data_IF_509110959764
#
_entry.id   IF_509110959764
#
_cell.length_a   1.000
_cell.length_b   1.000
_cell.length_c   1.000
_cell.angle_alpha   90.00
_cell.angle_beta   90.00
_cell.angle_gamma   90.00
#
_symmetry.space_group_name_H-M   'P 1'
#
loop_
_entity.id
_entity.type
_entity.pdbx_description
1 polymer ?
#
# COMPACT_ATOMS: atom_id res chain seq x y z
N UNK A 1 -38.41 15.83 -17.77
CA UNK A 1 -37.45 15.12 -16.11
C UNK A 1 -36.51 15.33 -16.27
N UNK A 2 -36.05 16.13 -15.81
CA UNK A 2 -34.14 15.89 -15.51
C UNK A 2 -33.80 15.15 -14.87
N UNK A 3 -33.04 14.05 -15.15
CA UNK A 3 -32.45 12.84 -14.87
C UNK A 3 -31.25 13.37 -14.18
N UNK A 4 -31.44 13.16 -12.80
CA UNK A 4 -30.60 13.97 -11.87
C UNK A 4 -29.52 13.14 -12.30
N UNK A 5 -27.68 14.76 -12.25
CA UNK A 5 -26.69 13.94 -12.36
C UNK A 5 -26.20 12.84 -11.69
N UNK A 6 -25.64 11.78 -11.42
CA UNK A 6 -24.75 11.31 -10.50
C UNK A 6 -23.33 11.31 -10.98
N UNK A 7 -22.32 11.98 -10.25
CA UNK A 7 -21.11 12.15 -10.11
C UNK A 7 -20.59 11.02 -9.31
N UNK A 8 -19.31 9.92 -9.75
CA UNK A 8 -18.57 9.59 -8.90
C UNK A 8 -16.97 9.63 -9.32
N UNK A 9 -16.36 10.02 -8.35
CA UNK A 9 -14.66 9.94 -8.14
C UNK A 9 -13.75 9.24 -7.10
N UNK A 10 -13.39 8.15 -8.02
CA UNK A 10 -12.57 7.07 -7.77
C UNK A 10 -10.88 7.69 -7.85
N UNK A 11 -10.43 7.13 -6.64
CA UNK A 11 -8.63 8.00 -6.57
C UNK A 11 -7.74 7.38 -5.37
N UNK A 12 -6.45 8.17 -5.64
CA UNK A 12 -5.66 7.90 -4.63
C UNK A 12 -5.69 9.00 -4.06
N UNK A 13 -5.91 8.27 -2.24
CA UNK A 13 -6.26 8.94 -1.31
C UNK A 13 -5.08 10.50 -0.71
N UNK A 14 -3.72 10.08 -1.43
CA UNK A 14 -2.57 10.90 -0.87
C UNK A 14 -2.69 12.22 -2.12
N UNK A 15 -2.92 11.69 -2.95
CA UNK A 15 -3.04 12.63 -4.47
C UNK A 15 -3.83 13.73 -4.19
N UNK A 16 -3.57 15.12 -4.43
CA UNK A 16 -3.57 16.36 -4.25
C UNK A 16 -5.25 16.96 -5.33
N UNK A 17 -4.77 15.98 -6.41
CA UNK A 17 -6.04 16.53 -7.75
C UNK A 17 -7.03 15.83 -7.10
N UNK A 18 -7.05 14.55 -6.13
CA UNK A 18 -8.21 13.54 -6.07
C UNK A 18 -8.95 14.81 -5.10
N UNK A 19 -8.41 15.43 -4.23
CA UNK A 19 -9.12 16.09 -3.38
C UNK A 19 -9.62 17.17 -3.88
N UNK A 20 -9.02 17.67 -5.11
CA UNK A 20 -9.70 19.40 -6.01
C UNK A 20 -10.86 18.68 -6.13
N UNK A 21 -10.79 17.19 -7.26
CA UNK A 21 -12.46 16.96 -8.16
C UNK A 21 -13.44 16.84 -6.82
N UNK A 22 -12.81 16.47 -6.03
CA UNK A 22 -13.61 16.07 -4.40
C UNK A 22 -14.64 17.38 -4.08
N UNK A 23 -13.52 18.43 -4.01
CA UNK A 23 -13.75 20.16 -3.80
C UNK A 23 -15.22 20.20 -4.41
N UNK A 24 -14.94 19.96 -6.04
CA UNK A 24 -15.61 20.47 -6.72
C UNK A 24 -16.81 20.03 -6.81
N UNK A 25 -17.35 18.32 -6.80
CA UNK A 25 -18.38 17.51 -6.39
C UNK A 25 -18.98 18.08 -5.65
N UNK A 26 -18.42 18.45 -4.25
CA UNK A 26 -19.41 18.89 -3.17
C UNK A 26 -19.88 19.97 -3.14
N UNK A 27 -19.02 20.96 -3.53
CA UNK A 27 -19.51 22.08 -3.93
C UNK A 27 -20.29 22.31 -5.49
N UNK A 28 -20.70 21.74 -5.94
CA UNK A 28 -21.47 21.20 -6.94
C UNK A 28 -23.10 20.74 -6.21
N UNK A 29 -23.05 19.81 -5.13
CA UNK A 29 -24.15 19.65 -4.88
C UNK A 29 -24.44 20.08 -3.67
N UNK A 30 -23.97 20.90 -2.94
CA UNK A 30 -24.80 22.20 -2.15
C UNK A 30 -25.01 23.03 -3.09
N UNK A 31 -24.61 23.47 -4.15
CA UNK A 31 -25.70 24.89 -4.87
C UNK A 31 -26.33 24.24 -5.45
N UNK A 32 -26.64 23.50 -5.93
CA UNK A 32 -27.73 22.17 -7.11
C UNK A 32 -27.96 21.20 -6.58
N UNK A 33 -28.62 21.34 -5.31
CA UNK A 33 -29.28 19.49 -4.50
C UNK A 33 -30.02 18.96 -5.25
N UNK A 34 -30.83 19.57 -6.13
CA UNK A 34 -32.20 19.27 -6.83
C UNK A 34 -31.60 18.80 -8.36
N UNK A 35 -30.47 19.11 -8.39
CA UNK A 35 -29.69 18.76 -9.81
C UNK A 35 -29.25 16.94 -9.54
N UNK A 36 -28.31 16.83 -8.47
CA UNK A 36 -27.58 15.57 -8.15
C UNK A 36 -28.17 14.86 -7.58
N UNK A 37 -27.51 13.57 -7.87
CA UNK A 37 -27.77 12.40 -7.09
C UNK A 37 -26.50 12.36 -6.10
N UNK A 38 -26.86 11.66 -4.62
CA UNK A 38 -25.80 11.40 -3.60
C UNK A 38 -24.24 11.17 -4.31
N UNK A 39 -23.51 11.94 -4.24
CA UNK A 39 -22.23 12.04 -4.27
C UNK A 39 -21.20 10.56 -4.19
N UNK A 40 -20.68 10.02 -4.97
CA UNK A 40 -19.96 8.81 -4.79
C UNK A 40 -18.73 9.10 -4.88
N UNK A 41 -17.93 8.86 -3.63
CA UNK A 41 -16.26 9.42 -3.97
C UNK A 41 -15.87 8.39 -2.63
N UNK A 42 -14.83 7.58 -3.76
CA UNK A 42 -14.23 6.41 -3.40
C UNK A 42 -12.31 6.37 -3.13
N UNK A 43 -11.99 7.03 -1.96
CA UNK A 43 -10.47 7.07 -2.02
C UNK A 43 -9.84 5.75 -2.24
N UNK A 44 -9.25 5.64 -2.56
CA UNK A 44 -7.72 4.68 -2.73
C UNK A 44 -6.55 4.56 -2.16
N UNK A 45 -5.64 3.33 -1.70
CA UNK A 45 -4.62 3.23 -1.10
C UNK A 45 -3.32 2.90 -2.75
N UNK A 46 -2.28 3.26 -2.59
CA UNK A 46 -1.70 2.83 -3.76
C UNK A 46 -1.90 1.70 -4.25
N UNK A 47 -2.03 0.66 -3.69
CA UNK A 47 -2.13 -1.01 -4.37
C UNK A 47 -4.04 -1.11 -4.86
N UNK A 48 -4.73 -0.68 -3.88
CA UNK A 48 -6.25 -1.04 -4.59
C UNK A 48 -6.26 0.02 -5.46
N UNK A 49 -5.54 1.31 -5.77
CA UNK A 49 -5.38 2.23 -7.18
C UNK A 49 -5.50 1.59 -8.31
N UNK A 50 -4.29 0.34 -8.24
CA UNK A 50 -3.09 -0.05 -8.79
C UNK A 50 -4.19 -1.10 -9.40
N UNK A 51 -4.82 -1.99 -8.54
CA UNK A 51 -5.75 -3.17 -8.72
C UNK A 51 -6.65 -2.33 -9.40
N UNK A 52 -7.74 -1.33 -8.81
CA UNK A 52 -8.86 -0.43 -9.70
C UNK A 52 -8.07 -0.30 -11.24
N UNK A 53 -7.47 0.31 -11.61
CA UNK A 53 -7.06 0.92 -12.49
C UNK A 53 -6.83 -0.75 -13.50
N UNK A 54 -5.91 -1.52 -13.18
CA UNK A 54 -5.99 -2.30 -14.20
C UNK A 54 -7.37 -3.58 -14.29
N UNK A 55 -7.99 -3.30 -13.62
CA UNK A 55 -9.80 -3.73 -13.89
C UNK A 55 -10.25 -2.94 -14.56
N UNK A 56 -10.53 -1.82 -14.33
CA UNK A 56 -11.10 -0.67 -15.40
C UNK A 56 -10.64 -0.39 -16.54
N UNK A 57 -9.63 -1.02 -17.17
CA UNK A 57 -8.62 -0.75 -18.22
C UNK A 57 -9.10 -2.01 -19.11
N UNK A 58 -9.53 -3.45 -18.32
CA UNK A 58 -9.76 -4.43 -18.73
C UNK A 58 -11.64 -3.95 -19.34
N UNK A 59 -12.67 -3.51 -18.52
CA UNK A 59 -13.91 -2.62 -18.72
C UNK A 59 -14.00 -2.20 -19.79
N UNK A 60 -13.04 -0.88 -19.60
CA UNK A 60 -13.12 0.17 -20.58
C UNK A 60 -12.76 -0.24 -21.86
N UNK A 61 -12.49 -1.18 -22.59
CA UNK A 61 -11.88 -1.50 -23.52
C UNK A 61 -11.09 -0.37 -24.49
N UNK A 62 -9.63 -0.20 -24.45
CA UNK A 62 -9.18 0.33 -26.06
C UNK A 62 -9.00 1.58 -25.39
N UNK A 63 -9.59 2.70 -24.80
CA UNK A 63 -9.35 4.01 -24.48
C UNK A 63 -8.86 3.77 -23.10
N UNK A 64 -8.98 3.62 -22.35
CA UNK A 64 -8.32 3.99 -21.04
C UNK A 64 -6.62 3.19 -20.67
N UNK A 65 -5.92 2.91 -22.38
CA UNK A 65 -5.02 2.20 -22.12
C UNK A 65 -4.06 3.34 -21.59
N UNK A 66 -4.01 4.22 -22.13
CA UNK A 66 -3.17 5.80 -21.88
C UNK A 66 -3.27 6.58 -20.44
N UNK A 67 -4.83 5.93 -19.95
CA UNK A 67 -4.76 7.18 -18.59
C UNK A 67 -3.80 7.11 -17.17
N UNK A 68 -3.42 7.82 -17.47
CA UNK A 68 -1.89 8.77 -16.01
C UNK A 68 -2.40 9.37 -15.21
N UNK A 69 -3.71 9.64 -15.08
CA UNK A 69 -4.42 10.37 -13.66
C UNK A 69 -4.30 9.37 -12.19
N UNK A 70 -4.03 9.88 -11.29
CA UNK A 70 -4.06 9.19 -10.58
C UNK A 70 -5.55 9.13 -9.91
N UNK A 71 -6.73 9.60 -10.38
CA UNK A 71 -8.16 9.91 -9.90
C UNK A 71 -9.07 9.77 -11.50
N UNK A 72 -10.12 9.11 -11.46
CA UNK A 72 -11.09 8.97 -12.40
C UNK A 72 -12.58 9.34 -11.95
N UNK A 73 -13.19 10.77 -12.73
CA UNK A 73 -14.19 11.25 -12.31
C UNK A 73 -15.39 10.67 -13.44
N UNK A 74 -16.27 10.15 -12.72
CA UNK A 74 -16.88 9.58 -13.60
C UNK A 74 -18.46 10.30 -13.82
N UNK A 75 -19.17 10.92 -14.45
CA UNK A 75 -21.03 11.07 -14.76
C UNK A 75 -22.07 10.17 -15.29
N UNK A 76 -22.84 9.87 -14.67
CA UNK A 76 -23.80 9.00 -14.99
C UNK A 76 -23.10 7.52 -15.74
N UNK A 77 -22.27 7.00 -14.70
CA UNK A 77 -21.28 5.81 -15.11
C UNK A 77 -20.05 6.02 -16.46
N UNK A 78 -20.44 7.00 -16.86
CA UNK A 78 -19.75 7.17 -17.94
C UNK A 78 -18.05 8.03 -17.83
N UNK A 79 -17.01 7.47 -17.99
CA UNK A 79 -15.27 8.16 -17.45
C UNK A 79 -15.55 10.03 -18.40
N UNK A 80 -15.53 10.63 -17.29
CA UNK A 80 -15.78 11.90 -17.98
C UNK A 80 -13.83 12.41 -18.37
N UNK A 81 -13.09 11.36 -17.04
CA UNK A 81 -11.33 11.86 -16.95
C UNK A 81 -11.16 12.37 -15.86
N UNK A 82 -10.63 13.08 -15.35
CA UNK A 82 -9.75 13.72 -14.35
C UNK A 82 -10.11 14.97 -13.54
N UNK A 83 -9.43 15.77 -13.18
CA UNK A 83 -10.17 17.17 -12.08
C UNK A 83 -10.14 18.41 -13.16
N UNK A 84 -9.21 18.41 -14.32
CA UNK A 84 -9.12 18.98 -14.95
C UNK A 84 -10.63 19.12 -16.27
N UNK A 85 -11.10 17.84 -16.73
CA UNK A 85 -12.11 17.32 -17.16
C UNK A 85 -13.41 17.78 -16.23
N UNK A 86 -13.11 17.79 -15.24
CA UNK A 86 -14.46 17.70 -14.13
C UNK A 86 -14.46 19.18 -13.73
N UNK A 87 -13.73 19.71 -13.55
CA UNK A 87 -13.47 21.52 -13.59
C UNK A 87 -14.20 22.06 -14.61
N UNK A 88 -13.63 21.64 -15.76
CA UNK A 88 -14.27 22.64 -17.35
C UNK A 88 -15.39 22.05 -17.79
N UNK A 89 -15.95 20.89 -17.28
CA UNK A 89 -17.67 20.57 -17.41
C UNK A 89 -18.71 21.57 -16.16
N UNK A 90 -18.09 21.21 -15.29
CA UNK A 90 -18.83 22.04 -14.47
C UNK A 90 -19.01 23.51 -14.52
N UNK A 91 -17.69 24.07 -15.06
CA UNK A 91 -17.95 25.96 -15.83
C UNK A 91 -19.27 25.79 -16.77
N UNK A 92 -19.23 24.72 -17.75
CA UNK A 92 -19.45 24.98 -19.12
C UNK A 92 -20.94 24.63 -18.92
N UNK A 93 -21.48 23.38 -17.70
CA UNK A 93 -23.03 23.39 -17.92
C UNK A 93 -23.55 23.86 -16.56
N UNK A 94 -22.53 24.03 -15.94
CA UNK A 94 -22.98 24.82 -14.48
C UNK A 94 -23.17 26.19 -13.60
N UNK A 95 -21.91 27.03 -15.11
CA UNK A 95 -21.93 28.02 -14.93
C UNK A 95 -20.96 28.04 -12.72
N UNK A 96 -20.05 26.80 -12.82
CA UNK A 96 -19.49 26.80 -11.51
C UNK A 96 -18.24 26.39 -11.66
N UNK A 97 -17.35 27.42 -10.74
CA UNK A 97 -16.20 27.43 -10.28
C UNK A 97 -15.92 27.64 -8.98
N UNK A 98 -15.43 26.44 -8.53
CA UNK A 98 -14.73 26.54 -7.60
C UNK A 98 -14.36 28.05 -6.99
N UNK A 99 -15.03 28.78 -6.14
CA UNK A 99 -14.73 29.97 -5.85
C UNK A 99 -13.91 29.93 -4.96
N UNK A 100 -12.30 29.73 -5.21
CA UNK A 100 -10.74 30.59 -4.38
C UNK A 100 -10.31 30.83 -5.56
N UNK A 101 -10.21 32.26 -6.32
CA UNK A 101 -9.21 32.42 -7.23
C UNK A 101 -7.70 31.83 -6.39
N UNK A 102 -7.56 31.85 -4.82
CA UNK A 102 -5.93 31.42 -4.19
C UNK A 102 -6.20 30.75 -3.05
N UNK A 103 -6.90 29.56 -3.77
CA UNK A 103 -6.80 28.00 -2.97
C UNK A 103 -5.59 27.86 -3.15
N UNK A 104 -4.54 27.87 -2.12
CA UNK A 104 -2.96 27.63 -2.63
C UNK A 104 -3.06 25.85 -2.93
N UNK A 105 -2.14 25.14 -3.52
CA UNK A 105 -1.92 23.97 -3.59
C UNK A 105 -1.61 23.69 -2.25
N UNK A 106 -1.32 24.27 -1.33
CA UNK A 106 -0.76 23.93 -0.19
C UNK A 106 -1.79 23.32 1.02
N UNK A 107 -3.17 23.83 0.63
CA UNK A 107 -4.31 23.91 1.24
C UNK A 107 -4.81 22.03 0.62
N UNK A 108 -4.89 22.16 -0.65
CA UNK A 108 -5.46 21.02 -1.22
C UNK A 108 -3.96 19.60 -0.49
N UNK A 109 -2.80 20.35 -0.43
CA UNK A 109 -1.87 18.62 0.45
C UNK A 109 -2.25 18.55 1.71
N UNK A 110 -2.17 19.72 2.35
CA UNK A 110 -2.55 19.63 4.11
C UNK A 110 -3.88 18.42 3.80
N UNK A 111 -4.64 19.26 3.23
CA UNK A 111 -6.29 18.39 2.83
C UNK A 111 -5.72 16.62 2.83
N UNK A 112 -5.11 16.40 1.45
CA UNK A 112 -4.82 15.60 1.82
C UNK A 112 -3.89 14.45 2.58
N UNK A 113 -2.94 15.53 3.37
CA UNK A 113 -2.66 14.28 4.20
C UNK A 113 -3.20 14.36 5.93
N UNK A 114 -4.47 14.90 5.82
CA UNK A 114 -5.24 15.16 7.15
C UNK A 114 -6.14 13.77 6.62
N UNK A 115 -7.03 14.02 5.67
CA UNK A 115 -7.42 13.01 4.90
C UNK A 115 -6.73 11.40 5.05
N UNK A 116 -5.87 11.46 4.78
CA UNK A 116 -4.93 10.20 4.73
C UNK A 116 -4.48 9.85 6.18
N UNK A 117 -3.90 10.58 7.36
CA UNK A 117 -3.65 10.47 8.19
C UNK A 117 -5.28 9.80 9.36
N UNK A 118 -6.16 10.41 9.39
CA UNK A 118 -7.78 10.02 9.30
C UNK A 118 -7.90 8.57 9.07
N UNK A 119 -7.39 8.26 7.57
CA UNK A 119 -8.14 7.10 7.31
C UNK A 119 -6.96 5.93 7.74
N UNK A 120 -5.67 6.07 7.66
CA UNK A 120 -4.84 5.28 8.73
C UNK A 120 -5.45 5.33 10.16
N UNK A 121 -5.32 6.28 10.80
CA UNK A 121 -5.96 6.55 12.31
C UNK A 121 -7.52 5.38 12.20
N UNK A 122 -8.30 5.47 11.38
CA UNK A 122 -9.68 4.86 11.37
C UNK A 122 -9.59 3.51 11.65
N UNK A 123 -8.47 3.09 10.72
CA UNK A 123 -8.30 1.27 11.06
C UNK A 123 -8.11 0.82 12.41
N UNK A 124 -7.17 1.40 13.49
CA UNK A 124 -6.85 0.92 14.62
C UNK A 124 -5.99 0.03 14.79
N UNK A 125 -5.00 0.11 13.34
CA UNK A 125 -4.20 -0.82 13.38
C UNK A 125 -2.74 0.07 13.44
N UNK A 126 -1.78 -0.80 13.64
CA UNK A 126 0.15 -0.29 13.43
C UNK A 126 0.65 -0.12 12.05
N UNK A 127 1.32 0.83 11.86
CA UNK A 127 2.14 1.05 10.59
C UNK A 127 3.66 0.82 10.57
N UNK A 128 4.17 0.41 10.06
CA UNK A 128 5.71 0.23 9.76
C UNK A 128 6.03 0.51 8.83
N UNK A 129 7.72 1.16 8.33
CA UNK A 129 8.08 1.57 7.02
C UNK A 129 9.60 0.83 7.07
N UNK A 130 10.09 0.46 5.90
CA UNK A 130 11.13 0.29 5.20
C UNK A 130 11.88 1.14 4.14
N UNK A 131 12.50 1.68 4.35
CA UNK A 131 13.58 2.17 3.37
C UNK A 131 14.44 0.92 2.95
N UNK A 132 14.14 0.87 1.27
CA UNK A 132 14.36 -0.09 0.42
C UNK A 132 15.80 0.27 -0.18
N UNK A 133 16.85 0.05 -0.43
CA UNK A 133 18.46 0.50 -1.23
C UNK A 133 17.94 -0.92 -2.26
N UNK A 134 18.51 -0.90 -3.50
CA UNK A 134 18.41 -1.74 -4.74
C UNK A 134 19.45 -1.44 -5.04
N UNK A 135 20.27 -2.21 -5.19
CA UNK A 135 22.32 -1.90 -6.17
C UNK A 135 22.01 -0.56 -5.81
N UNK A 136 22.60 -0.53 -4.72
CA UNK A 136 22.96 1.08 -4.21
C UNK A 136 22.42 2.21 -4.53
N UNK A 137 21.00 2.33 -5.53
CA UNK A 137 20.37 3.47 -5.40
C UNK A 137 20.19 3.92 -4.42
N UNK A 138 18.92 5.21 -3.98
CA UNK A 138 18.32 5.96 -3.78
C UNK A 138 17.54 5.31 -2.53
N UNK A 139 17.21 4.55 -1.22
CA UNK A 139 16.92 4.28 -0.81
C UNK A 139 15.21 4.80 -0.94
N UNK A 140 13.86 3.75 -1.35
CA UNK A 140 12.97 4.37 -1.03
C UNK A 140 12.04 3.52 0.20
N UNK A 141 10.99 3.93 0.23
CA UNK A 141 9.93 3.05 0.88
C UNK A 141 8.68 2.46 0.52
N UNK A 142 8.44 1.61 1.74
CA UNK A 142 7.70 0.99 1.56
C UNK A 142 7.01 0.84 2.67
N UNK A 143 5.45 0.80 2.95
CA UNK A 143 4.76 1.14 4.43
C UNK A 143 3.77 0.35 4.14
N UNK A 144 3.91 -0.60 5.43
CA UNK A 144 3.07 -1.64 5.83
C UNK A 144 2.18 -1.38 6.85
N UNK A 145 0.82 -2.02 6.83
CA UNK A 145 -0.51 -2.02 7.82
C UNK A 145 -0.47 -3.53 8.18
N UNK A 146 -0.44 -3.34 9.36
CA UNK A 146 0.14 -4.72 10.32
C UNK A 146 -1.33 -4.83 10.59
N UNK A 147 -2.12 -6.22 10.88
CA UNK A 147 -3.40 -6.45 10.87
C UNK A 147 -3.51 -7.15 12.73
N UNK A 148 -3.02 -6.06 13.30
CA UNK A 148 -2.60 -6.15 14.88
C UNK A 148 -4.02 -6.32 15.77
N UNK A 149 -5.40 -6.11 14.92
CA UNK A 149 -6.66 -6.59 15.38
C UNK A 149 -6.39 -8.32 15.33
N UNK A 150 -6.13 -9.03 14.40
CA UNK A 150 -6.58 -10.73 14.06
C UNK A 150 -5.09 -11.18 14.31
N UNK A 151 -3.99 -10.57 14.34
CA UNK A 151 -2.83 -11.30 14.16
C UNK A 151 -1.29 -10.30 15.62
N UNK A 152 -1.72 -10.35 16.84
CA UNK A 152 -1.24 -8.92 17.38
C UNK A 152 -0.14 -9.57 17.74
N UNK A 153 0.10 -10.84 17.91
CA UNK A 153 1.67 -11.78 18.28
C UNK A 153 2.86 -11.41 17.21
N UNK A 154 2.15 -11.78 16.04
CA UNK A 154 2.94 -11.85 14.96
C UNK A 154 3.29 -10.21 14.72
N UNK A 155 2.18 -9.37 14.48
CA UNK A 155 2.49 -7.89 14.34
C UNK A 155 3.55 -7.82 14.87
N UNK A 156 3.39 -7.47 16.69
CA UNK A 156 4.04 -7.03 17.61
C UNK A 156 5.64 -7.66 17.25
N UNK A 157 6.03 -8.98 16.90
CA UNK A 157 6.95 -9.55 16.39
C UNK A 157 8.00 -8.61 15.28
N UNK A 158 7.00 -8.55 14.18
CA UNK A 158 7.49 -7.34 13.27
C UNK A 158 7.52 -6.15 13.39
N UNK A 159 7.07 -5.50 13.80
CA UNK A 159 7.17 -4.11 14.41
C UNK A 159 8.57 -3.80 15.17
N UNK A 160 8.69 -4.50 16.01
CA UNK A 160 9.67 -4.85 17.42
C UNK A 160 11.21 -5.39 16.71
N UNK A 161 10.88 -5.79 15.58
CA UNK A 161 12.42 -5.85 14.64
C UNK A 161 12.26 -4.82 13.59
N UNK A 162 11.33 -3.92 13.44
CA UNK A 162 11.33 -2.57 12.46
C UNK A 162 11.84 -1.90 13.27
N UNK A 163 11.58 -1.52 14.39
CA UNK A 163 12.28 -0.72 15.52
C UNK A 163 13.42 -0.53 16.05
N UNK A 164 13.74 -1.95 16.34
CA UNK A 164 14.96 -2.30 16.92
C UNK A 164 14.70 -2.65 18.37
N UNK A 165 13.87 -2.18 19.12
CA UNK A 165 13.51 -2.05 20.64
C UNK A 165 13.87 -2.84 21.40
N UNK A 166 14.16 -3.88 21.08
CA UNK A 166 14.33 -5.68 21.74
C UNK A 166 15.59 -5.65 21.75
N UNK A 167 16.37 -5.05 21.60
CA UNK A 167 18.31 -5.19 21.19
C UNK A 167 18.35 -6.32 20.73
N UNK A 168 19.28 -7.30 21.75
CA UNK A 168 19.46 -8.63 20.82
C UNK A 168 19.03 -9.92 21.67
N UNK A 169 19.26 -10.84 21.47
CA UNK A 169 18.46 -11.75 21.67
C UNK A 169 19.61 -12.77 22.40
N UNK A 170 19.17 -13.67 22.98
CA UNK A 170 19.88 -14.69 24.38
C UNK A 170 21.29 -15.06 23.13
N UNK A 171 21.07 -15.22 22.03
CA UNK A 171 21.72 -15.95 21.08
C UNK A 171 22.85 -14.76 20.85
N UNK A 172 22.68 -13.68 20.85
CA UNK A 172 23.61 -12.83 20.68
C UNK A 172 22.97 -12.12 19.09
N UNK A 173 22.30 -11.93 18.47
CA UNK A 173 21.65 -11.62 17.54
C UNK A 173 21.22 -9.96 17.75
N UNK A 174 21.20 -8.95 16.57
CA UNK A 174 20.78 -7.84 16.59
C UNK A 174 19.36 -8.48 16.36
N UNK A 175 18.30 -8.03 17.20
CA UNK A 175 16.39 -8.49 16.65
C UNK A 175 16.28 -6.39 15.72
N UNK A 176 16.65 -6.56 14.94
CA UNK A 176 16.75 -5.38 14.27
C UNK A 176 16.65 -5.71 12.24
N UNK A 177 15.98 -5.69 11.59
CA UNK A 177 15.31 -5.43 10.64
C UNK A 177 16.89 -4.66 9.58
N UNK A 178 17.02 -3.59 10.23
CA UNK A 178 17.68 -2.63 9.42
C UNK A 178 18.99 -3.53 9.63
N UNK A 179 19.54 -2.93 7.81
CA UNK A 179 21.27 -4.04 7.35
C UNK A 179 20.40 -5.30 6.84
N UNK A 180 19.32 -5.33 6.79
CA UNK A 180 19.25 -6.85 6.35
C UNK A 180 18.83 -7.08 4.98
N UNK A 181 18.90 -8.26 4.18
CA UNK A 181 19.05 -8.78 2.87
C UNK A 181 17.83 -8.87 2.56
N UNK A 182 17.03 -8.80 1.17
CA UNK A 182 16.16 -9.48 0.62
C UNK A 182 17.27 -10.49 -0.31
N UNK A 183 16.85 -11.81 0.70
CA UNK A 183 18.05 -12.89 0.12
C UNK A 183 17.50 -14.22 -0.87
N UNK A 184 15.78 -13.60 -1.27
CA UNK A 184 15.20 -14.52 -2.09
C UNK A 184 14.05 -13.70 -2.54
N UNK A 185 14.12 -13.40 -4.31
CA UNK A 185 13.18 -13.10 -4.74
C UNK A 185 12.80 -14.27 -5.86
N UNK A 186 11.24 -14.10 -6.05
CA UNK A 186 10.28 -15.43 -6.68
C UNK A 186 9.66 -14.70 -7.80
N UNK A 187 9.72 -13.97 -9.07
CA UNK A 187 9.05 -12.90 -9.97
C UNK A 187 7.55 -13.62 -10.47
N UNK A 188 6.74 -13.20 -9.85
CA UNK A 188 5.47 -13.72 -9.95
C UNK A 188 5.74 -14.52 -8.57
N UNK A 189 5.65 -14.52 -7.98
CA UNK A 189 5.41 -15.12 -6.24
C UNK A 189 5.53 -14.83 -5.57
N UNK A 190 6.99 -13.99 -4.98
CA UNK A 190 6.93 -13.27 -3.26
C UNK A 190 8.69 -12.77 -3.51
N UNK A 191 8.30 -12.21 -2.70
CA UNK A 191 9.95 -11.35 -2.02
C UNK A 191 10.24 -11.70 -0.64
N UNK A 192 11.29 -11.92 -0.48
CA UNK A 192 11.44 -12.52 1.31
C UNK A 192 12.57 -12.27 1.43
N UNK A 193 12.84 -11.57 3.01
CA UNK A 193 13.97 -11.04 3.84
C UNK A 193 13.34 -11.39 5.27
N UNK A 194 14.52 -10.49 6.25
CA UNK A 194 14.16 -11.19 7.34
C UNK A 194 15.39 -11.59 7.98
N UNK A 195 16.07 -12.59 7.64
CA UNK A 195 17.14 -12.69 8.11
C UNK A 195 18.15 -12.09 9.09
N UNK A 196 17.77 -12.10 9.94
CA UNK A 196 18.55 -11.01 10.93
C UNK A 196 20.13 -11.31 11.45
N UNK A 197 20.45 -12.26 10.71
CA UNK A 197 22.07 -13.31 11.06
C UNK A 197 23.00 -12.60 9.82
N UNK A 198 23.84 -12.30 10.77
CA UNK A 198 25.23 -12.29 9.72
C UNK A 198 25.15 -12.76 8.26
N UNK A 199 25.44 -11.62 7.53
CA UNK A 199 24.76 -11.79 6.15
C UNK A 199 23.86 -12.49 5.22
N UNK A 200 23.00 -12.70 6.12
CA UNK A 200 21.24 -12.59 5.36
C UNK A 200 21.25 -13.76 4.32
N UNK A 201 21.60 -14.92 4.62
CA UNK A 201 21.57 -16.20 3.62
C UNK A 201 20.63 -16.56 3.76
N UNK A 202 19.61 -16.74 4.52
CA UNK A 202 18.68 -16.60 4.19
C UNK A 202 17.93 -18.47 5.66
N UNK A 203 18.78 -18.18 6.41
CA UNK A 203 18.78 -19.57 6.52
C UNK A 203 18.63 -19.82 8.62
N UNK A 204 18.78 -18.36 8.45
CA UNK A 204 19.22 -17.94 10.30
C UNK A 204 17.46 -17.31 10.46
N UNK A 205 17.76 -16.31 11.42
CA UNK A 205 16.90 -15.38 12.17
C UNK A 205 16.12 -15.88 13.09
N UNK A 206 15.80 -14.95 13.97
CA UNK A 206 14.58 -15.64 15.22
C UNK A 206 13.69 -14.33 15.56
N UNK A 207 12.65 -14.51 16.67
CA UNK A 207 11.79 -13.77 16.93
C UNK A 207 12.31 -12.87 17.68
N UNK A 208 11.40 -11.84 18.86
CA UNK A 208 11.61 -11.35 19.45
C UNK A 208 11.08 -12.46 20.85
N UNK A 209 10.65 -13.05 20.76
CA UNK A 209 9.87 -14.69 21.81
C UNK A 209 10.83 -15.54 21.61
N UNK A 210 11.73 -15.45 20.97
CA UNK A 210 13.17 -16.87 20.94
C UNK A 210 12.99 -17.40 19.66
N UNK A 211 14.04 -18.29 18.97
CA UNK A 211 14.27 -18.68 17.96
C UNK A 211 13.14 -19.04 17.24
N UNK A 212 11.81 -19.56 17.75
CA UNK A 212 10.80 -19.28 17.07
C UNK A 212 9.23 -19.58 17.54
N UNK A 213 8.44 -19.28 17.21
CA UNK A 213 6.80 -19.39 17.84
C UNK A 213 5.79 -19.56 17.17
N UNK A 214 4.49 -19.71 17.04
CA UNK A 214 3.51 -20.29 16.48
C UNK A 214 3.11 -19.71 15.89
N UNK A 215 2.43 -20.62 14.32
CA UNK A 215 1.49 -19.64 13.86
C UNK A 215 0.36 -19.44 14.44
N UNK A 216 -0.05 -18.06 14.33
CA UNK A 216 -1.14 -17.24 15.24
C UNK A 216 -2.13 -17.30 14.67
N UNK A 217 -2.62 -17.43 13.03
CA UNK A 217 -3.72 -17.35 12.57
C UNK A 217 -3.89 -17.39 11.23
N UNK A 218 -4.30 -18.10 10.13
CA UNK A 218 -4.48 -17.78 8.93
C UNK A 218 -6.32 -17.53 8.10
N UNK A 219 -6.76 -16.41 8.94
CA UNK A 219 -7.72 -15.74 8.48
C UNK A 219 -7.40 -14.53 7.29
N UNK A 220 -6.29 -14.44 6.90
CA UNK A 220 -5.93 -13.74 5.79
C UNK A 220 -5.46 -14.24 4.71
N UNK A 221 -6.35 -14.03 3.85
CA UNK A 221 -6.41 -15.04 2.26
C UNK A 221 -4.85 -14.20 1.67
N UNK A 222 -4.19 -15.04 0.95
CA UNK A 222 -3.41 -14.36 0.05
C UNK A 222 -3.67 -13.79 -1.49
N UNK A 223 -4.68 -13.50 -1.44
CA UNK A 223 -5.60 -13.46 -2.67
C UNK A 223 -5.37 -11.80 -3.61
N UNK A 224 -4.40 -11.07 -2.93
CA UNK A 224 -3.55 -10.21 -4.13
C UNK A 224 -2.36 -10.22 -3.59
N UNK A 225 -1.77 -9.09 -4.75
CA UNK A 225 -0.42 -8.48 -4.70
C UNK A 225 -0.16 -7.66 -3.21
N UNK A 226 1.04 -7.85 -3.07
CA UNK A 226 1.35 -6.93 -1.22
C UNK A 226 0.80 -7.71 -0.23
N UNK A 227 0.50 -8.74 0.17
CA UNK A 227 0.40 -8.98 1.41
C UNK A 227 1.48 -9.75 2.29
N UNK A 228 1.56 -9.22 3.21
CA UNK A 228 2.73 -9.41 3.83
C UNK A 228 2.51 -11.08 5.23
N UNK A 229 3.49 -11.72 5.10
CA UNK A 229 3.37 -13.02 5.90
C UNK A 229 4.72 -13.77 6.20
N UNK A 230 4.36 -14.44 7.26
CA UNK A 230 5.80 -15.08 7.50
C UNK A 230 5.89 -16.01 6.74
N UNK A 231 7.49 -16.04 6.52
CA UNK A 231 7.89 -16.99 6.31
C UNK A 231 8.41 -18.41 7.36
N UNK A 232 8.33 -19.67 6.99
CA UNK A 232 8.71 -20.34 7.99
C UNK A 232 9.01 -21.80 6.91
N UNK A 233 9.80 -22.94 8.19
CA UNK A 233 10.34 -24.10 8.30
C UNK A 233 9.35 -25.23 8.16
N UNK A 234 7.79 -25.28 8.33
CA UNK A 234 7.15 -25.95 8.59
C UNK A 234 6.30 -25.25 9.60
N UNK A 235 5.13 -26.08 9.67
CA UNK A 235 4.05 -25.74 11.24
C UNK A 235 4.83 -24.97 12.71
N UNK A 236 4.39 -23.50 12.77
CA UNK A 236 5.12 -23.14 14.58
C UNK A 236 6.25 -23.01 14.20
N UNK A 237 6.56 -22.60 13.06
CA UNK A 237 8.40 -22.20 13.15
C UNK A 237 8.48 -20.95 12.48
N UNK A 238 7.86 -19.56 13.34
CA UNK A 238 8.02 -18.46 12.56
C UNK A 238 9.17 -17.82 13.36
N UNK A 239 10.17 -17.18 12.67
CA UNK A 239 11.47 -16.38 13.00
C UNK A 239 11.19 -14.76 12.82
N UNK A 240 12.17 -14.48 12.36
CA UNK A 240 12.35 -13.12 11.87
C UNK A 240 12.17 -13.06 10.42
N UNK A 241 11.98 -13.98 9.46
CA UNK A 241 11.80 -13.81 8.06
C UNK A 241 10.60 -13.75 7.34
N UNK A 242 10.23 -12.92 6.41
CA UNK A 242 8.96 -12.43 5.74
C UNK A 242 9.07 -12.47 4.44
N UNK A 243 8.01 -12.50 3.87
CA UNK A 243 7.51 -12.46 2.47
C UNK A 243 6.90 -11.37 2.24
N UNK A 244 6.80 -11.09 1.38
CA UNK A 244 5.61 -9.88 0.44
C UNK A 244 5.47 -10.46 -0.74
N UNK A 245 3.95 -10.69 -1.19
CA UNK A 245 3.39 -11.53 -2.30
C UNK A 245 3.19 -10.32 -3.51
N UNK A 246 4.08 -11.18 -4.62
CA UNK A 246 4.00 -10.51 -6.10
C UNK A 246 2.82 -10.62 -6.57
N UNK A 247 1.68 -11.64 -6.66
CA UNK A 247 0.29 -11.96 -7.10
C UNK A 247 -0.21 -12.84 -6.06
N UNK A 248 -1.43 -12.83 -6.55
CA UNK A 248 -2.51 -14.01 -5.22
C UNK A 248 -1.55 -15.10 -5.44
N UNK A 249 -1.54 -15.73 -4.30
CA UNK A 249 -0.95 -17.22 -3.94
C UNK A 249 -1.82 -18.07 -3.26
N UNK A 250 -2.81 -18.28 -3.59
CA UNK A 250 -4.01 -18.40 -2.67
C UNK A 250 -3.39 -20.13 -1.89
N UNK A 251 -2.65 -21.18 -2.90
CA UNK A 251 -2.16 -21.91 -2.55
C UNK A 251 -0.74 -21.70 -0.83
N UNK A 252 -0.92 -21.13 -0.54
CA UNK A 252 0.27 -20.14 0.69
C UNK A 252 -0.99 -20.22 1.90
N UNK A 253 -2.45 -19.99 1.59
CA UNK A 253 -3.80 -19.82 2.85
C UNK A 253 -3.20 -21.37 3.46
N UNK A 254 -3.77 -20.71 4.85
CA UNK A 254 -3.66 -22.01 5.90
C UNK A 254 -2.17 -22.72 5.95
N UNK A 255 -1.23 -22.24 5.45
CA UNK A 255 0.14 -22.36 5.30
C UNK A 255 1.06 -21.54 5.87
N UNK A 256 1.21 -20.60 5.45
CA UNK A 256 1.87 -18.99 6.10
C UNK A 256 0.47 -18.18 6.77
N UNK A 257 1.46 -17.83 7.95
CA UNK A 257 0.54 -16.68 8.21
C UNK A 257 0.60 -15.27 7.81
N UNK A 258 -0.23 -14.91 7.11
CA UNK A 258 -0.60 -13.67 6.68
C UNK A 258 -0.78 -12.37 7.44
N UNK A 259 -0.23 -11.59 8.13
CA UNK A 259 -0.45 -10.71 9.05
C UNK A 259 -0.63 -9.11 8.78
N UNK A 260 -0.11 -8.62 7.42
CA UNK A 260 -0.03 -7.31 7.15
C UNK A 260 -0.51 -7.71 5.56
N UNK A 261 -0.35 -6.06 5.20
CA UNK A 261 -0.33 -5.80 4.11
C UNK A 261 0.57 -4.50 3.45
N UNK A 262 1.22 -4.36 2.11
CA UNK A 262 2.16 -3.15 1.95
C UNK A 262 0.78 -2.15 1.60
N UNK A 263 0.88 -0.75 2.26
CA UNK A 263 -0.37 0.28 1.16
C UNK A 263 0.69 1.24 0.74
N UNK A 264 1.62 1.25 0.35
CA UNK A 264 2.66 2.52 0.15
C UNK A 264 3.98 1.50 -0.64
N UNK A 265 4.71 1.98 -1.62
CA UNK A 265 6.14 1.74 -2.11
C UNK A 265 5.76 0.54 -3.38
N UNK A 266 4.28 0.48 -4.32
CA UNK A 266 4.25 -0.11 -5.18
C UNK A 266 5.04 0.03 -6.14
N UNK A 267 5.83 1.05 -6.87
CA UNK A 267 7.08 0.71 -7.22
C UNK A 267 8.17 0.18 -7.04
N UNK A 268 8.39 0.28 -5.73
CA UNK A 268 10.05 -0.10 -5.03
C UNK A 268 9.74 -1.63 -4.71
N UNK A 269 8.46 -2.27 -4.75
CA UNK A 269 7.94 -3.88 -4.78
C UNK A 269 8.30 -4.24 -6.28
N UNK A 270 8.20 -3.58 -7.41
CA UNK A 270 7.91 -4.03 -8.50
C UNK A 270 9.59 -3.75 -8.70
N UNK A 271 10.22 -2.56 -8.49
CA UNK A 271 11.47 -3.33 -8.88
C UNK A 271 12.45 -3.94 -8.55
N UNK A 272 11.84 -4.30 -6.76
CA UNK A 272 12.49 -5.62 -6.43
C UNK A 272 12.11 -6.84 -7.49
N UNK A 273 10.88 -6.80 -7.77
CA UNK A 273 10.48 -8.15 -8.21
C UNK A 273 11.36 -8.28 -9.87
N UNK A 274 11.70 -7.18 -10.15
CA UNK A 274 12.17 -7.06 -11.53
C UNK A 274 13.91 -6.85 -11.45
N UNK A 275 14.32 -7.19 -10.26
CA UNK A 275 15.86 -7.43 -9.97
C UNK A 275 16.17 -8.27 -10.87
N UNK A 276 17.19 -8.56 -11.41
CA UNK A 276 17.93 -10.04 -11.71
C UNK A 276 18.30 -10.73 -10.92
N UNK A 277 17.96 -12.57 -11.12
CA UNK A 277 18.76 -13.14 -9.66
C UNK A 277 19.34 -14.58 -10.40
N UNK A 278 19.69 -15.43 -9.62
CA UNK A 278 20.19 -16.37 -10.05
C UNK A 278 20.06 -17.35 -8.78
N UNK A 279 19.11 -18.78 -8.97
CA UNK A 279 18.13 -19.56 -8.16
C UNK A 279 17.63 -18.38 -7.09
N UNK A 280 16.76 -17.73 -7.66
CA UNK A 280 15.73 -17.07 -6.82
C UNK A 280 16.96 -16.01 -6.04
N UNK A 281 18.44 -15.67 -5.91
CA UNK A 281 19.14 -14.96 -5.25
C UNK A 281 19.15 -13.50 -5.89
N UNK A 282 18.90 -12.74 -5.58
CA UNK A 282 19.21 -11.49 -6.36
C UNK A 282 20.81 -10.96 -6.54
N UNK A 283 21.05 -10.91 -7.78
CA UNK A 283 22.50 -10.42 -8.45
C UNK A 283 22.99 -9.38 -7.37
N UNK A 284 22.20 -8.54 -7.78
CA UNK A 284 23.10 -7.23 -6.53
C UNK A 284 21.93 -7.31 -5.51
N UNK A 285 22.64 -6.29 -4.50
CA UNK A 285 22.24 -6.36 -2.78
C UNK A 285 20.86 -5.14 -3.17
N UNK A 286 20.07 -5.90 -2.55
CA UNK A 286 18.29 -5.27 -2.06
C UNK A 286 18.59 -5.31 -0.54
N UNK A 287 18.81 -4.04 0.35
CA UNK A 287 18.95 -3.65 1.56
C UNK A 287 17.70 -2.88 1.93
N UNK A 288 17.30 -3.80 3.31
CA UNK A 288 16.48 -2.52 4.27
C UNK A 288 17.91 -1.89 4.77
N UNK A 289 17.79 -0.63 4.21
CA UNK A 289 18.36 1.02 4.65
C UNK A 289 18.15 1.57 5.89
N UNK A 290 16.92 1.75 5.85
CA UNK A 290 16.19 2.24 7.50
C UNK A 290 14.62 1.43 7.55
N UNK A 291 14.53 1.69 8.84
CA UNK A 291 12.76 0.55 9.07
C UNK A 291 12.51 0.93 10.85
N UNK A 292 11.40 1.05 10.73
CA UNK A 292 10.94 1.90 11.84
C UNK A 292 9.17 1.83 12.28
N UNK A 293 8.46 2.16 12.76
CA UNK A 293 7.45 2.62 13.47
C UNK A 293 6.93 4.25 12.71
N UNK A 294 5.80 3.92 12.20
CA UNK A 294 5.16 5.07 11.09
C UNK A 294 4.51 5.47 12.28
N UNK A 295 4.12 6.84 12.22
CA UNK A 295 3.22 7.64 13.28
C UNK A 295 2.41 8.19 12.14
N UNK A 296 1.28 8.25 11.72
CA UNK A 296 0.63 9.15 11.03
C UNK A 296 0.43 10.63 11.59
#
# INVERSE_FOLDING_TARGET
>A
MDSKVNIEIVGLITDTNFHIARSIAEGLNMKFPKAFLDLKVQPLMEFDWHTYLCNKRKDLRGEAWQYSSNLMCFLNGFLLGDETDLSNWAKTQWNFTLTQPHTPQSFYKALAEEYYTKHLQKTGHRFVFMDIEIAGEEARRILFELFSDVCPKTSKNFEALCTGECGQSQSGLQLCYKGCLFHRIVPNGWVQAGDISPGSKGNGGESIYGPTFEDECFAISHSKRGILGMANKGPHSNGSQFYITLQPTPWMDKTYVGFGQVVEGFDVLKKLEEAPTCNERPKFECRIAACGLFKP
#
